data_IF_387181531641
#
_entry.id   IF_387181531641
#
_cell.length_a   1.000
_cell.length_b   1.000
_cell.length_c   1.000
_cell.angle_alpha   90.00
_cell.angle_beta   90.00
_cell.angle_gamma   90.00
#
_symmetry.space_group_name_H-M   'P 1'
#
loop_
_entity.id
_entity.type
_entity.pdbx_description
1 polymer ?
#
# COMPACT_ATOMS: atom_id res chain seq x y z
N UNK A 1 -70.75 33.28 44.72
CA UNK A 1 -70.55 33.10 43.47
C UNK A 1 -69.29 34.24 43.40
N UNK A 2 -67.98 33.50 43.05
CA UNK A 2 -66.79 34.45 43.21
C UNK A 2 -66.70 35.04 42.11
N UNK A 3 -66.41 36.61 41.69
CA UNK A 3 -66.07 37.48 40.79
C UNK A 3 -64.44 36.78 40.43
N UNK A 4 -64.35 35.98 39.16
CA UNK A 4 -63.36 36.10 38.86
C UNK A 4 -62.76 37.32 37.84
N UNK A 5 -61.91 37.62 38.68
CA UNK A 5 -61.23 39.20 38.61
C UNK A 5 -60.72 38.93 37.34
N UNK A 6 -61.16 40.51 36.33
CA UNK A 6 -61.14 40.66 34.99
C UNK A 6 -59.49 41.32 35.34
N UNK A 7 -58.63 39.88 34.82
CA UNK A 7 -56.93 40.82 34.60
C UNK A 7 -57.10 41.36 33.67
N UNK A 8 -56.58 42.93 33.46
CA UNK A 8 -56.79 43.53 32.21
C UNK A 8 -55.69 43.08 31.42
N UNK A 9 -55.45 42.33 30.27
CA UNK A 9 -54.54 42.22 29.43
C UNK A 9 -54.00 43.36 29.24
N UNK A 10 -52.85 43.09 29.05
CA UNK A 10 -51.99 44.32 28.14
C UNK A 10 -52.28 44.88 27.39
N UNK A 11 -53.64 44.68 26.39
CA UNK A 11 -53.95 44.56 25.53
C UNK A 11 -55.07 46.38 25.49
N UNK A 12 -54.68 47.19 25.62
CA UNK A 12 -55.93 48.36 25.17
C UNK A 12 -56.92 47.96 23.83
N UNK A 13 -57.73 47.96 24.16
CA UNK A 13 -58.87 47.34 23.18
C UNK A 13 -58.72 48.64 22.14
N UNK A 14 -58.26 50.00 22.14
CA UNK A 14 -58.40 51.04 21.21
C UNK A 14 -57.16 50.67 20.61
N UNK A 15 -56.03 50.02 20.93
CA UNK A 15 -55.05 49.93 19.95
C UNK A 15 -55.06 48.51 18.37
N UNK A 16 -56.67 47.90 18.77
CA UNK A 16 -57.00 47.04 17.80
C UNK A 16 -58.09 46.91 17.63
N UNK A 17 -59.30 48.10 18.05
CA UNK A 17 -60.29 48.04 17.40
C UNK A 17 -60.87 49.65 17.81
N UNK A 18 -60.16 50.52 16.82
CA UNK A 18 -59.88 51.61 16.78
C UNK A 18 -61.40 52.17 16.33
N UNK A 19 -62.60 51.49 15.59
CA UNK A 19 -63.49 51.92 15.26
C UNK A 19 -64.87 51.10 16.36
N UNK A 20 -64.53 50.84 17.20
CA UNK A 20 -65.12 50.11 18.37
C UNK A 20 -66.51 49.48 18.42
N UNK A 21 -66.59 48.72 17.20
CA UNK A 21 -67.66 47.56 16.31
C UNK A 21 -67.09 46.38 17.38
N UNK A 22 -66.36 46.26 17.76
CA UNK A 22 -66.18 45.04 18.48
C UNK A 22 -65.24 43.63 17.88
N UNK A 23 -64.80 43.99 16.66
CA UNK A 23 -64.28 43.82 15.82
C UNK A 23 -62.44 43.88 15.60
N UNK A 24 -61.73 43.11 15.83
CA UNK A 24 -59.92 43.90 15.82
C UNK A 24 -60.01 44.60 14.33
N UNK A 25 -59.55 45.50 14.46
CA UNK A 25 -59.39 46.24 12.74
C UNK A 25 -58.46 45.54 11.89
N UNK A 26 -57.32 44.80 12.56
CA UNK A 26 -56.43 44.14 11.41
C UNK A 26 -57.05 42.82 11.34
N UNK A 27 -58.38 42.58 11.70
CA UNK A 27 -59.06 40.81 11.14
C UNK A 27 -59.59 41.46 9.91
N UNK A 28 -60.07 42.52 9.36
CA UNK A 28 -60.79 43.20 8.01
C UNK A 28 -59.59 42.94 6.99
N UNK A 29 -58.19 42.65 7.24
CA UNK A 29 -57.29 42.01 6.06
C UNK A 29 -57.45 41.11 5.36
N UNK A 30 -58.51 40.44 6.28
CA UNK A 30 -58.38 38.74 5.93
C UNK A 30 -60.27 38.73 5.22
N UNK A 31 -60.94 39.74 5.55
CA UNK A 31 -62.47 39.49 5.35
C UNK A 31 -62.21 39.52 3.47
N UNK A 32 -62.56 38.72 2.63
CA UNK A 32 -63.14 38.43 1.34
C UNK A 32 -62.18 37.87 1.08
N UNK A 33 -61.04 36.61 2.17
CA UNK A 33 -59.75 36.44 1.05
C UNK A 33 -60.47 35.10 1.19
N UNK A 34 -60.52 33.97 0.68
CA UNK A 34 -61.04 32.66 1.04
C UNK A 34 -59.80 31.61 1.97
N UNK A 35 -59.97 30.34 2.68
CA UNK A 35 -58.99 29.72 3.35
C UNK A 35 -58.14 29.30 2.20
N UNK A 36 -58.35 28.92 0.58
CA UNK A 36 -57.20 28.68 -0.12
C UNK A 36 -56.36 29.70 -0.10
N UNK A 37 -56.95 31.12 -0.04
CA UNK A 37 -56.01 32.53 -0.56
C UNK A 37 -55.00 32.45 0.47
N UNK A 38 -55.74 32.04 2.07
CA UNK A 38 -54.54 32.68 3.08
C UNK A 38 -53.38 31.35 3.12
N UNK A 39 -54.32 29.72 2.99
CA UNK A 39 -53.04 28.98 3.06
C UNK A 39 -52.42 28.48 2.26
N UNK A 40 -52.34 28.87 0.58
CA UNK A 40 -51.58 28.77 -0.06
C UNK A 40 -50.49 30.02 -0.65
N UNK A 41 -50.23 30.94 0.13
CA UNK A 41 -49.09 31.87 0.09
C UNK A 41 -48.07 31.21 0.10
N UNK A 42 -47.51 31.21 -1.11
CA UNK A 42 -45.80 30.76 -1.43
C UNK A 42 -45.01 31.56 -0.53
N UNK A 43 -44.73 31.24 0.79
CA UNK A 43 -43.86 32.22 1.64
C UNK A 43 -42.91 33.26 0.51
N UNK A 44 -42.74 33.83 0.58
CA UNK A 44 -41.54 35.21 0.15
C UNK A 44 -39.94 34.35 0.35
N UNK A 45 -40.16 34.16 -0.71
CA UNK A 45 -37.96 33.63 -0.76
C UNK A 45 -37.74 34.29 -0.07
N UNK A 46 -36.97 34.65 0.85
CA UNK A 46 -36.04 35.15 2.17
C UNK A 46 -34.57 34.50 1.47
N UNK A 47 -33.83 35.00 0.32
CA UNK A 47 -32.34 34.50 0.15
C UNK A 47 -31.78 35.35 1.26
N UNK A 48 -30.49 34.11 1.29
CA UNK A 48 -29.66 34.78 2.30
C UNK A 48 -28.76 35.13 0.91
N UNK A 49 -27.84 36.17 1.06
CA UNK A 49 -26.39 36.16 0.54
C UNK A 49 -25.59 35.67 1.04
N UNK A 50 -24.38 34.71 0.22
CA UNK A 50 -23.07 34.20 0.96
C UNK A 50 -22.53 35.40 2.24
N UNK A 51 -22.56 36.37 1.33
CA UNK A 51 -22.12 37.48 2.61
C UNK A 51 -22.75 37.29 4.34
N UNK A 52 -23.85 37.26 4.21
CA UNK A 52 -25.10 37.19 5.61
C UNK A 52 -24.62 35.93 6.59
N UNK A 53 -23.78 34.94 5.87
CA UNK A 53 -22.95 33.81 6.35
C UNK A 53 -21.69 34.68 7.50
N UNK A 54 -22.28 35.61 8.45
CA UNK A 54 -20.59 36.28 9.02
C UNK A 54 -20.86 35.12 10.62
N UNK A 55 -19.63 34.98 10.58
CA UNK A 55 -19.53 34.59 12.22
C UNK A 55 -19.47 33.16 12.22
N UNK A 56 -19.04 32.33 11.01
CA UNK A 56 -18.96 31.08 11.22
C UNK A 56 -17.57 30.77 11.56
N UNK A 57 -17.14 30.52 13.29
CA UNK A 57 -16.04 30.46 13.65
C UNK A 57 -15.90 29.31 12.95
N UNK A 58 -14.83 29.35 12.38
CA UNK A 58 -13.69 28.03 11.73
C UNK A 58 -13.02 27.69 12.59
N UNK A 59 -13.88 26.78 13.85
CA UNK A 59 -13.13 26.55 14.91
C UNK A 59 -12.32 25.09 14.15
N UNK A 60 -11.09 25.48 13.75
CA UNK A 60 -10.11 24.49 13.80
C UNK A 60 -10.08 23.35 14.09
N UNK A 61 -9.98 23.74 15.55
CA UNK A 61 -9.63 22.49 16.44
C UNK A 61 -10.91 21.96 16.56
N UNK A 62 -12.10 21.60 16.06
CA UNK A 62 -13.02 20.78 15.77
C UNK A 62 -13.13 19.85 14.63
N UNK A 63 -12.03 20.09 13.63
CA UNK A 63 -11.22 19.47 12.39
C UNK A 63 -10.19 19.08 12.88
N UNK A 64 -9.70 19.16 13.73
CA UNK A 64 -8.45 18.42 14.01
C UNK A 64 -8.21 17.03 14.49
N UNK A 65 -7.91 15.91 13.80
CA UNK A 65 -7.63 14.80 13.98
C UNK A 65 -8.89 13.78 13.06
N UNK A 66 -9.50 14.65 12.70
CA UNK A 66 -10.76 14.16 11.74
C UNK A 66 -10.34 14.24 9.94
N UNK A 67 -10.24 13.29 9.50
CA UNK A 67 -9.91 12.55 8.64
C UNK A 67 -11.22 12.98 7.66
N UNK A 68 -11.04 14.03 6.78
CA UNK A 68 -12.16 13.97 6.12
C UNK A 68 -12.06 13.60 5.04
N UNK A 69 -12.27 12.30 4.14
CA UNK A 69 -12.65 11.12 3.05
C UNK A 69 -13.16 11.72 2.14
N UNK A 70 -12.47 12.24 1.03
CA UNK A 70 -12.91 12.73 0.11
C UNK A 70 -13.03 12.02 -1.15
N UNK A 71 -12.63 11.00 -0.97
CA UNK A 71 -12.30 10.00 -2.26
C UNK A 71 -13.33 9.53 -2.89
N UNK A 72 -14.52 9.77 -3.14
CA UNK A 72 -15.65 9.99 -3.70
C UNK A 72 -15.88 11.22 -4.99
N UNK A 73 -14.55 12.23 -4.70
CA UNK A 73 -14.69 13.58 -5.44
C UNK A 73 -12.89 13.06 -5.99
N UNK A 74 -13.33 13.02 -7.71
CA UNK A 74 -11.64 12.51 -8.23
C UNK A 74 -10.49 13.09 -7.89
N UNK A 75 -10.00 13.97 -7.06
CA UNK A 75 -9.04 14.65 -6.50
C UNK A 75 -8.46 14.53 -5.79
N UNK A 76 -8.45 12.95 -4.92
CA UNK A 76 -7.94 12.46 -4.14
C UNK A 76 -6.91 13.16 -3.05
N UNK A 77 -7.33 14.32 -3.24
CA UNK A 77 -6.66 15.12 -1.91
C UNK A 77 -6.74 14.69 -0.47
N UNK A 78 -6.01 14.76 0.24
CA UNK A 78 -6.47 14.73 1.69
C UNK A 78 -6.30 16.43 2.52
N UNK A 79 -7.80 16.46 3.28
CA UNK A 79 -7.30 17.79 4.39
C UNK A 79 -6.84 17.29 5.43
N UNK A 80 -5.56 17.97 5.51
CA UNK A 80 -4.97 17.83 7.00
C UNK A 80 -4.83 19.51 7.25
N UNK A 81 -4.89 19.62 9.17
CA UNK A 81 -4.87 20.22 9.80
C UNK A 81 -3.15 20.76 9.71
N UNK A 82 -2.75 21.59 9.55
CA UNK A 82 -1.40 22.20 9.34
C UNK A 82 -1.34 22.96 11.07
N UNK A 83 -0.79 22.64 11.89
CA UNK A 83 -0.38 23.26 12.97
C UNK A 83 0.44 24.62 13.03
N UNK A 84 1.00 24.65 12.12
CA UNK A 84 2.31 25.73 12.28
C UNK A 84 1.97 26.96 11.20
N UNK A 85 0.80 26.90 10.57
CA UNK A 85 -0.23 27.56 9.94
C UNK A 85 -1.45 27.97 10.32
N UNK A 86 -1.89 27.18 11.14
CA UNK A 86 -3.45 26.92 11.45
C UNK A 86 -4.35 27.34 10.81
N UNK A 87 -4.37 26.25 9.56
CA UNK A 87 -4.83 25.83 8.16
C UNK A 87 -5.69 24.53 8.28
N UNK A 88 -6.24 24.35 7.02
CA UNK A 88 -6.70 22.83 6.83
C UNK A 88 -6.01 23.20 4.89
N UNK A 89 -4.79 22.52 4.76
CA UNK A 89 -4.21 22.35 3.42
C UNK A 89 -4.28 21.15 3.11
N UNK A 90 -4.19 20.96 1.61
CA UNK A 90 -4.45 20.47 0.80
C UNK A 90 -2.75 19.39 0.99
N UNK A 91 -2.80 17.97 1.89
CA UNK A 91 -1.49 17.07 1.55
C UNK A 91 -1.76 16.71 0.39
N UNK A 92 -0.54 16.65 -0.65
CA UNK A 92 -0.80 15.30 -1.19
C UNK A 92 -0.31 13.91 -0.45
N UNK A 93 -1.57 13.00 -0.23
CA UNK A 93 -1.45 12.01 0.28
C UNK A 93 0.04 11.45 -0.19
N UNK A 94 0.89 11.18 1.03
CA UNK A 94 2.33 10.70 0.52
C UNK A 94 2.09 9.39 -0.33
N UNK A 95 2.81 9.62 -1.42
CA UNK A 95 2.85 8.38 -2.58
C UNK A 95 2.78 7.06 -1.87
N UNK A 96 1.66 6.54 -2.30
CA UNK A 96 1.09 5.03 -1.75
C UNK A 96 2.64 4.39 -2.13
N UNK A 97 3.90 4.61 -1.35
CA UNK A 97 4.84 3.67 -1.66
C UNK A 97 4.88 2.55 -1.15
N UNK A 98 5.78 1.50 -1.64
CA UNK A 98 5.55 0.29 -1.08
C UNK A 98 5.90 0.52 0.63
N UNK A 99 5.02 -0.07 1.11
CA UNK A 99 4.92 -0.15 2.59
C UNK A 99 5.69 -1.47 3.07
N UNK A 100 6.75 -1.72 4.09
CA UNK A 100 7.42 -2.90 4.74
C UNK A 100 6.39 -3.23 6.12
N UNK A 101 5.80 -4.49 5.22
CA UNK A 101 5.51 -5.27 6.12
C UNK A 101 6.15 -5.83 7.34
N UNK A 102 7.21 -6.45 6.87
CA UNK A 102 8.39 -7.81 7.96
C UNK A 102 9.34 -7.66 6.85
N UNK A 103 10.96 -7.68 7.87
CA UNK A 103 11.87 -7.94 7.55
C UNK A 103 12.18 -9.13 8.59
N UNK A 104 12.90 -10.23 7.55
CA UNK A 104 13.34 -11.31 8.31
C UNK A 104 14.77 -11.69 8.21
N UNK A 105 15.56 -12.49 8.85
CA UNK A 105 16.75 -12.55 8.51
C UNK A 105 17.52 -14.32 9.26
N UNK A 106 17.99 -14.29 8.78
CA UNK A 106 18.50 -15.93 9.36
C UNK A 106 19.77 -16.67 8.25
N UNK A 107 19.87 -17.40 9.01
CA UNK A 107 21.07 -18.83 7.81
C UNK A 107 20.12 -20.15 7.49
N UNK A 108 21.10 -20.94 6.80
CA UNK A 108 20.89 -22.22 6.77
C UNK A 108 22.15 -22.86 6.71
N UNK A 109 22.44 -23.69 7.37
CA UNK A 109 23.17 -24.92 7.52
C UNK A 109 23.45 -25.66 6.84
N UNK A 110 24.11 -26.04 5.44
CA UNK A 110 24.70 -27.19 4.46
C UNK A 110 25.71 -27.97 5.12
N UNK A 111 25.21 -28.88 5.94
CA UNK A 111 26.43 -30.25 5.92
C UNK A 111 26.87 -31.05 4.75
N UNK A 112 28.47 -31.79 4.96
CA UNK A 112 28.50 -32.89 4.44
C UNK A 112 28.05 -32.97 2.96
N UNK A 113 27.05 -33.98 2.64
CA UNK A 113 26.74 -34.52 1.28
C UNK A 113 25.49 -33.52 0.92
N UNK A 114 24.40 -32.60 1.94
CA UNK A 114 23.32 -31.84 1.57
C UNK A 114 23.28 -31.22 0.10
N UNK A 115 22.55 -31.91 -0.18
CA UNK A 115 22.33 -30.97 -1.52
C UNK A 115 21.32 -29.56 -1.57
N UNK A 116 20.37 -29.64 -0.40
CA UNK A 116 19.18 -29.28 -0.15
C UNK A 116 18.68 -29.45 1.34
N UNK A 117 18.72 -27.73 1.88
CA UNK A 117 18.45 -27.61 3.31
C UNK A 117 17.22 -26.55 3.41
N UNK A 118 16.05 -26.81 4.41
CA UNK A 118 15.17 -25.76 4.26
C UNK A 118 15.26 -24.91 5.48
N UNK A 119 15.04 -23.54 5.93
CA UNK A 119 14.52 -23.11 7.08
C UNK A 119 13.13 -22.71 7.44
N UNK A 120 12.89 -22.62 8.58
CA UNK A 120 11.67 -21.81 8.92
C UNK A 120 11.77 -20.75 9.00
N UNK A 121 11.25 -19.84 8.88
CA UNK A 121 10.47 -18.37 8.99
C UNK A 121 9.06 -18.29 9.55
N UNK A 122 8.91 -16.97 9.91
CA UNK A 122 7.24 -16.36 10.26
C UNK A 122 6.68 -16.43 8.95
N UNK A 123 5.24 -16.44 8.92
CA UNK A 123 4.39 -16.87 7.96
C UNK A 123 4.85 -15.17 6.92
N UNK A 124 4.96 -15.60 5.68
CA UNK A 124 4.76 -13.78 5.09
C UNK A 124 3.84 -13.75 3.96
N UNK A 125 3.36 -13.27 3.01
CA UNK A 125 2.58 -13.19 1.59
C UNK A 125 3.38 -13.42 0.78
N UNK A 126 3.46 -14.63 0.30
CA UNK A 126 4.37 -15.29 -1.09
C UNK A 126 4.27 -14.06 -2.48
N UNK A 127 2.98 -13.54 -2.54
CA UNK A 127 2.98 -12.73 -3.61
C UNK A 127 3.36 -11.52 -3.51
N UNK A 128 3.95 -10.87 -2.15
CA UNK A 128 4.44 -9.54 -1.72
C UNK A 128 5.65 -9.95 -1.17
N UNK A 129 6.28 -10.83 -1.32
CA UNK A 129 7.57 -11.16 -0.36
C UNK A 129 8.63 -11.16 -1.71
N UNK A 130 10.11 -10.88 -1.20
CA UNK A 130 11.23 -11.68 -1.98
C UNK A 130 12.09 -12.12 -0.93
N UNK A 131 13.18 -12.67 -1.40
CA UNK A 131 14.51 -13.36 -0.54
C UNK A 131 15.36 -12.70 -1.19
N UNK A 132 16.81 -11.94 -0.36
CA UNK A 132 18.03 -11.17 -0.50
C UNK A 132 18.83 -12.53 -0.18
N UNK A 133 19.81 -13.10 -1.29
CA UNK A 133 20.85 -13.66 -1.01
C UNK A 133 22.40 -12.45 -0.39
N UNK A 134 22.45 -13.04 1.10
CA UNK A 134 23.14 -11.84 1.72
C UNK A 134 24.60 -12.57 1.59
N UNK A 135 24.97 -13.45 1.10
CA UNK A 135 26.50 -14.48 0.71
C UNK A 135 26.02 -15.82 1.52
N UNK A 136 27.72 -16.64 1.50
CA UNK A 136 27.94 -17.42 2.34
C UNK A 136 29.01 -17.70 2.64
N UNK A 137 29.41 -18.28 3.80
CA UNK A 137 30.90 -18.38 4.54
C UNK A 137 30.37 -19.83 4.46
N UNK A 138 32.28 -20.55 4.51
CA UNK A 138 32.55 -21.63 3.98
C UNK A 138 33.67 -22.37 4.72
N UNK A 139 33.09 -23.12 5.36
CA UNK A 139 34.59 -23.88 6.18
C UNK A 139 35.34 -25.03 5.39
N UNK A 140 36.55 -24.96 4.86
CA UNK A 140 36.70 -26.25 3.98
C UNK A 140 37.83 -26.85 4.80
N UNK A 141 37.21 -28.25 4.67
CA UNK A 141 38.05 -29.30 5.18
C UNK A 141 39.34 -29.51 4.07
N UNK A 142 40.03 -30.70 4.67
CA UNK A 142 41.55 -30.77 4.36
C UNK A 142 41.79 -30.33 3.11
N UNK A 143 40.75 -30.67 2.27
CA UNK A 143 40.79 -30.36 0.54
C UNK A 143 41.12 -29.31 -0.31
N UNK A 144 41.45 -28.18 0.84
CA UNK A 144 41.49 -26.51 -0.43
C UNK A 144 40.33 -26.28 0.04
N UNK A 145 40.58 -24.92 -0.65
CA UNK A 145 39.18 -24.38 -0.72
C UNK A 145 38.25 -24.53 -1.91
N UNK A 146 36.55 -25.18 -1.69
CA UNK A 146 36.23 -25.67 -2.26
C UNK A 146 35.11 -25.05 -2.41
N UNK A 147 34.98 -23.11 -2.26
CA UNK A 147 34.09 -22.67 -2.57
C UNK A 147 33.59 -22.06 -3.34
N UNK A 148 33.98 -22.62 -4.45
CA UNK A 148 33.23 -22.36 -5.52
C UNK A 148 32.74 -23.89 -6.45
N UNK A 149 32.77 -24.96 -5.65
CA UNK A 149 31.67 -26.04 -6.03
C UNK A 149 30.98 -25.70 -5.53
N UNK A 150 30.41 -25.41 -4.00
CA UNK A 150 29.29 -25.38 -3.11
C UNK A 150 28.38 -24.06 -3.46
N UNK A 151 28.28 -23.13 -4.34
CA UNK A 151 27.35 -21.76 -3.65
C UNK A 151 25.78 -22.39 -3.79
N UNK A 152 25.37 -22.11 -3.03
CA UNK A 152 23.93 -22.32 -3.14
C UNK A 152 23.40 -20.94 -3.37
N UNK A 153 22.14 -21.70 -4.68
CA UNK A 153 20.79 -20.15 -4.54
C UNK A 153 20.01 -20.38 -3.43
N UNK A 154 19.06 -19.59 -3.25
CA UNK A 154 18.16 -19.79 -2.41
C UNK A 154 16.64 -19.22 -2.93
N UNK A 155 15.50 -20.35 -2.39
CA UNK A 155 13.84 -19.67 -3.35
C UNK A 155 13.11 -20.21 -1.46
N UNK A 156 12.34 -19.21 -1.51
CA UNK A 156 10.42 -19.62 -0.64
C UNK A 156 9.93 -20.31 -1.47
N UNK A 157 10.36 -21.59 -0.58
CA UNK A 157 9.47 -22.97 -0.94
C UNK A 157 7.82 -22.61 -0.53
N UNK A 158 7.49 -21.65 0.43
CA UNK A 158 6.08 -21.35 0.84
C UNK A 158 6.07 -20.39 2.12
N UNK A 159 5.02 -20.01 2.28
CA UNK A 159 4.99 -19.04 3.18
C UNK A 159 5.76 -19.41 4.74
N UNK A 160 6.30 -20.11 4.70
CA UNK A 160 6.48 -20.22 6.17
C UNK A 160 7.92 -21.39 6.07
N UNK A 161 8.37 -21.43 5.14
CA UNK A 161 9.65 -22.39 4.71
C UNK A 161 10.59 -21.25 3.59
N UNK A 162 11.86 -21.40 3.68
CA UNK A 162 13.12 -20.93 2.46
C UNK A 162 13.71 -22.60 2.43
N UNK A 163 14.65 -22.08 1.15
CA UNK A 163 15.34 -23.45 0.84
C UNK A 163 16.81 -22.93 0.04
N UNK A 164 17.83 -23.52 0.71
CA UNK A 164 19.21 -23.37 0.49
C UNK A 164 19.82 -24.86 -0.79
N UNK A 165 20.11 -24.58 -1.43
CA UNK A 165 20.08 -25.65 -2.85
C UNK A 165 21.64 -25.59 -3.08
N UNK A 166 21.89 -26.38 -2.89
CA UNK A 166 23.94 -26.53 -3.84
C UNK A 166 23.76 -27.63 -4.83
N UNK A 167 24.73 -27.60 -6.24
CA UNK A 167 24.65 -28.42 -7.18
C UNK A 167 25.52 -29.62 -6.97
N UNK A 168 26.52 -29.55 -5.98
CA UNK A 168 27.52 -30.49 -5.87
C UNK A 168 27.59 -30.93 -4.45
N UNK A 169 27.49 -32.13 -3.84
CA UNK A 169 27.39 -32.60 -2.86
C UNK A 169 29.22 -32.79 -2.67
N UNK A 170 29.51 -32.48 -1.47
CA UNK A 170 31.14 -32.98 -0.83
C UNK A 170 31.48 -33.03 0.87
N UNK A 171 31.71 -34.48 1.07
CA UNK A 171 31.21 -34.62 2.77
C UNK A 171 32.54 -34.03 3.72
N UNK A 172 33.19 -33.33 3.04
CA UNK A 172 34.10 -32.20 3.90
C UNK A 172 34.10 -30.73 3.87
N UNK A 173 32.83 -30.28 3.48
CA UNK A 173 32.10 -28.67 3.70
C UNK A 173 31.05 -28.16 3.68
N UNK A 174 31.37 -27.92 4.64
CA UNK A 174 30.21 -26.65 5.44
C UNK A 174 29.90 -25.52 4.94
N UNK A 175 28.38 -25.28 4.35
CA UNK A 175 28.20 -23.83 4.22
C UNK A 175 26.71 -23.29 4.79
N UNK A 176 27.60 -21.57 5.46
CA UNK A 176 26.10 -21.34 6.22
C UNK A 176 25.98 -20.19 4.83
N UNK A 177 24.33 -20.25 4.59
CA UNK A 177 23.64 -19.34 3.89
C UNK A 177 22.98 -18.70 4.47
N UNK A 178 23.43 -17.21 3.89
CA UNK A 178 22.70 -15.92 4.99
C UNK A 178 21.74 -15.42 3.83
N UNK A 179 20.27 -15.23 4.27
CA UNK A 179 19.75 -14.46 3.79
C UNK A 179 18.56 -13.29 4.17
N UNK A 180 17.83 -12.49 3.87
CA UNK A 180 17.02 -12.08 4.29
C UNK A 180 15.81 -12.30 3.37
N UNK A 181 14.47 -11.79 3.74
CA UNK A 181 12.91 -12.25 3.26
C UNK A 181 12.16 -10.77 3.58
N UNK A 182 12.14 -10.05 2.85
CA UNK A 182 11.26 -8.69 2.58
C UNK A 182 9.67 -9.22 2.15
N UNK A 183 8.98 -8.26 2.99
CA UNK A 183 7.59 -8.76 2.83
C UNK A 183 7.28 -7.27 2.76
N UNK A 184 5.99 -7.39 1.29
CA UNK A 184 5.05 -5.76 2.07
C UNK A 184 3.93 -5.18 1.67
N UNK A 185 3.73 -4.53 2.66
CA UNK A 185 2.11 -4.86 3.15
C UNK A 185 1.29 -4.17 1.74
N UNK A 186 1.86 -3.24 1.62
CA UNK A 186 0.96 -2.70 0.24
C UNK A 186 2.44 -2.18 -1.20
N UNK A 187 1.52 -1.73 -2.40
CA UNK A 187 2.89 -1.40 -3.33
C UNK A 187 3.22 -2.18 -4.26
N UNK A 188 3.30 -3.36 -4.27
CA UNK A 188 3.90 -4.34 -4.99
C UNK A 188 3.26 -4.64 -6.03
N UNK A 189 2.99 -4.84 -7.29
CA UNK A 189 2.23 -5.00 -8.62
C UNK A 189 2.32 -6.34 -8.87
N UNK A 190 3.48 -6.99 -9.16
CA UNK A 190 3.46 -8.32 -8.98
C UNK A 190 5.16 -8.98 -8.39
N UNK A 191 5.30 -10.12 -8.18
CA UNK A 191 6.79 -10.75 -7.68
C UNK A 191 6.44 -11.57 -8.81
N UNK A 192 7.19 -12.23 -10.25
CA UNK A 192 7.73 -13.19 -10.83
C UNK A 192 8.98 -13.67 -10.39
N UNK A 193 9.19 -15.40 -10.35
CA UNK A 193 9.89 -16.11 -9.71
C UNK A 193 10.75 -17.38 -10.55
N UNK A 194 11.52 -17.65 -10.73
CA UNK A 194 12.02 -19.00 -11.65
C UNK A 194 13.27 -19.19 -11.44
N UNK A 195 13.98 -20.76 -11.64
CA UNK A 195 14.88 -21.25 -11.88
C UNK A 195 15.28 -22.07 -12.97
N UNK A 196 16.03 -21.57 -13.39
CA UNK A 196 16.88 -21.67 -14.85
C UNK A 196 18.00 -22.13 -14.61
N UNK A 197 18.74 -22.99 -15.71
CA UNK A 197 19.88 -23.92 -16.02
C UNK A 197 20.07 -23.79 -17.51
N UNK A 198 20.95 -22.67 -17.98
CA UNK A 198 21.48 -22.58 -19.12
C UNK A 198 22.05 -24.03 -19.56
N UNK A 199 21.72 -24.53 -21.00
CA UNK A 199 22.43 -25.75 -21.27
C UNK A 199 23.93 -25.02 -22.26
N UNK A 200 24.00 -23.76 -22.67
CA UNK A 200 25.26 -23.68 -23.02
C UNK A 200 25.51 -22.03 -23.22
N UNK A 201 26.65 -21.49 -23.54
CA UNK A 201 27.24 -20.34 -23.37
C UNK A 201 26.07 -19.34 -24.25
N UNK A 202 26.22 -18.16 -23.96
CA UNK A 202 25.31 -16.77 -24.31
C UNK A 202 23.66 -16.77 -23.84
N UNK A 203 22.66 -15.83 -24.13
CA UNK A 203 21.95 -15.57 -23.63
C UNK A 203 21.18 -16.24 -23.54
N UNK A 204 20.11 -16.95 -22.96
CA UNK A 204 18.73 -17.93 -22.54
C UNK A 204 17.97 -16.90 -21.96
N UNK A 205 16.77 -16.78 -23.03
CA UNK A 205 15.62 -16.06 -23.16
C UNK A 205 14.48 -16.31 -22.21
N UNK A 206 14.14 -15.90 -21.31
CA UNK A 206 13.14 -16.40 -20.43
C UNK A 206 12.09 -15.14 -20.53
N UNK A 207 10.83 -16.03 -20.85
CA UNK A 207 9.54 -15.23 -20.72
C UNK A 207 9.08 -15.05 -19.50
N UNK A 208 8.80 -13.93 -19.47
CA UNK A 208 8.26 -13.18 -18.48
C UNK A 208 6.40 -12.17 -18.38
N UNK A 209 5.45 -12.66 -17.52
CA UNK A 209 4.54 -11.53 -17.58
C UNK A 209 4.83 -9.98 -17.80
N UNK A 210 4.36 -9.49 -18.66
CA UNK A 210 4.59 -8.14 -18.75
C UNK A 210 4.70 -6.88 -17.43
N UNK A 211 5.42 -6.64 -17.18
CA UNK A 211 6.06 -6.00 -16.08
C UNK A 211 6.46 -3.74 -16.85
N UNK A 212 5.86 -3.36 -16.02
CA UNK A 212 6.42 -1.21 -16.23
C UNK A 212 8.11 -1.80 -15.33
N UNK A 213 9.40 -1.68 -16.55
CA UNK A 213 10.34 -1.60 -16.18
C UNK A 213 11.55 -0.64 -15.20
N UNK A 214 10.24 0.75 -15.30
CA UNK A 214 11.23 1.58 -14.49
C UNK A 214 10.92 1.36 -13.27
N UNK A 215 9.60 0.41 -12.94
CA UNK A 215 9.37 -0.21 -11.47
C UNK A 215 9.76 -0.78 -11.01
N UNK A 216 10.45 -1.50 -11.65
CA UNK A 216 10.80 -2.80 -11.51
C UNK A 216 12.73 -3.13 -10.83
N UNK A 217 12.60 -4.21 -10.27
CA UNK A 217 13.91 -4.50 -10.29
C UNK A 217 14.06 -5.81 -10.22
N UNK A 218 15.28 -6.73 -10.46
CA UNK A 218 15.79 -8.09 -10.39
C UNK A 218 16.50 -8.63 -9.51
N UNK A 219 15.85 -9.31 -8.60
CA UNK A 219 17.16 -10.41 -7.15
C UNK A 219 17.67 -11.70 -7.99
N UNK A 220 18.80 -12.28 -8.05
CA UNK A 220 19.50 -13.71 -8.18
C UNK A 220 19.85 -14.33 -7.60
N UNK A 221 20.27 -16.04 -7.43
CA UNK A 221 21.05 -16.23 -6.69
C UNK A 221 21.52 -17.16 -7.55
N UNK A 222 22.54 -18.20 -7.49
CA UNK A 222 23.41 -19.08 -8.06
C UNK A 222 24.02 -19.76 -7.04
N UNK A 223 23.86 -21.25 -7.62
CA UNK A 223 24.43 -22.22 -6.97
C UNK A 223 25.94 -22.13 -7.67
N UNK A 224 26.57 -23.35 -7.50
CA UNK A 224 28.14 -23.03 -8.44
C UNK A 224 27.60 -24.30 -9.83
N UNK A 225 28.72 -24.23 -11.19
CA UNK A 225 28.71 -25.36 -11.64
C UNK A 225 30.05 -25.96 -11.59
N UNK A 226 30.71 -26.64 -12.16
CA UNK A 226 32.11 -26.94 -12.09
C UNK A 226 33.42 -26.63 -12.39
N UNK A 227 33.76 -25.80 -11.39
CA UNK A 227 35.08 -24.87 -11.26
C UNK A 227 35.19 -23.29 -11.11
N UNK A 228 36.05 -22.91 -10.84
CA UNK A 228 36.03 -21.36 -9.84
C UNK A 228 35.75 -20.00 -10.86
N UNK A 229 36.17 -19.97 -12.04
CA UNK A 229 35.95 -18.90 -12.87
C UNK A 229 35.03 -18.81 -14.13
N UNK A 230 34.93 -19.45 -14.47
CA UNK A 230 33.89 -20.26 -15.64
C UNK A 230 32.42 -19.92 -15.69
N UNK A 231 32.05 -19.87 -14.25
CA UNK A 231 30.04 -20.18 -13.95
C UNK A 231 29.67 -19.24 -13.58
N UNK A 232 30.21 -18.02 -13.63
CA UNK A 232 29.18 -16.73 -12.72
C UNK A 232 28.50 -16.81 -14.13
N UNK A 233 26.94 -16.46 -13.99
CA UNK A 233 25.62 -16.42 -15.14
C UNK A 233 25.49 -14.30 -14.27
N UNK A 234 25.51 -13.80 -15.40
CA UNK A 234 24.20 -12.48 -15.29
C UNK A 234 22.93 -13.12 -15.76
N UNK A 235 22.09 -12.12 -15.12
CA UNK A 235 20.70 -11.83 -15.49
C UNK A 235 20.34 -10.50 -15.42
N UNK A 236 19.59 -9.95 -16.66
CA UNK A 236 19.41 -8.48 -17.29
C UNK A 236 17.63 -8.94 -17.65
N UNK A 237 16.96 -7.64 -17.48
CA UNK A 237 16.03 -7.33 -17.81
C UNK A 237 15.59 -7.04 -19.43
N UNK A 238 15.28 -7.05 -20.37
CA UNK A 238 15.62 -6.72 -21.88
C UNK A 238 14.63 -6.25 -22.20
N UNK A 239 13.52 -6.26 -21.54
CA UNK A 239 12.04 -5.64 -22.37
C UNK A 239 10.92 -5.62 -21.11
N UNK A 240 9.79 -5.23 -21.26
CA UNK A 240 8.47 -5.70 -19.80
C UNK A 240 8.16 -7.10 -20.43
N UNK A 241 8.51 -7.97 -20.90
CA UNK A 241 8.21 -8.88 -21.00
C UNK A 241 9.55 -10.55 -21.04
N UNK A 242 10.72 -10.32 -21.66
CA UNK A 242 11.69 -10.87 -21.27
C UNK A 242 12.96 -10.42 -20.40
N UNK A 243 13.64 -11.57 -19.64
CA UNK A 243 14.60 -11.73 -19.46
C UNK A 243 15.79 -12.06 -20.15
N UNK A 244 17.24 -11.81 -20.40
CA UNK A 244 18.16 -12.52 -20.73
C UNK A 244 19.10 -13.00 -19.48
N UNK A 245 19.07 -14.54 -19.28
CA UNK A 245 19.85 -15.05 -18.66
C UNK A 245 21.12 -15.20 -19.46
N UNK A 246 22.70 -14.90 -18.76
CA UNK A 246 23.80 -15.27 -19.83
C UNK A 246 24.62 -16.06 -18.96
N UNK A 247 25.31 -17.20 -19.63
CA UNK A 247 26.52 -18.06 -18.87
C UNK A 247 27.48 -17.71 -19.90
N UNK A 248 28.85 -17.12 -19.43
CA UNK A 248 29.98 -16.79 -19.90
C UNK A 248 30.98 -17.75 -20.25
N UNK A 249 30.76 -19.49 -19.56
CA UNK A 249 31.28 -20.63 -20.30
C UNK A 249 30.82 -21.65 -19.51
N UNK A 250 30.66 -22.60 -20.46
CA UNK A 250 29.59 -23.58 -20.36
C UNK A 250 30.73 -24.81 -19.52
N UNK A 251 30.57 -26.15 -18.97
CA UNK A 251 31.01 -26.91 -18.03
C UNK A 251 29.79 -28.19 -18.21
N UNK A 252 30.90 -29.18 -17.53
CA UNK A 252 29.85 -30.16 -17.52
C UNK A 252 28.55 -30.44 -16.42
N UNK A 253 28.70 -29.39 -15.80
CA UNK A 253 27.92 -29.00 -14.81
C UNK A 253 27.75 -27.67 -14.96
N UNK A 254 26.57 -27.66 -15.39
CA UNK A 254 25.81 -26.05 -15.89
C UNK A 254 24.97 -25.43 -14.22
N UNK A 255 25.70 -24.06 -13.81
CA UNK A 255 24.92 -23.31 -12.63
C UNK A 255 23.43 -22.80 -12.67
N UNK A 256 22.33 -23.54 -11.45
CA UNK A 256 21.59 -22.96 -11.88
C UNK A 256 21.13 -21.68 -11.14
N UNK A 257 20.29 -20.49 -11.61
CA UNK A 257 20.01 -19.29 -11.19
C UNK A 257 18.51 -19.67 -10.52
N UNK A 258 18.39 -19.39 -9.74
CA UNK A 258 17.00 -18.53 -9.11
C UNK A 258 16.91 -17.10 -9.09
N UNK A 259 15.72 -16.65 -9.74
CA UNK A 259 15.94 -14.98 -9.81
C UNK A 259 14.11 -15.28 -9.55
N UNK A 260 13.99 -13.87 -9.18
CA UNK A 260 12.86 -12.81 -8.85
C UNK A 260 12.67 -12.04 -9.58
N UNK A 261 11.43 -11.40 -10.02
CA UNK A 261 11.52 -10.06 -10.61
C UNK A 261 10.45 -9.40 -10.05
N UNK A 262 10.64 -7.96 -9.91
CA UNK A 262 9.87 -7.48 -8.54
C UNK A 262 9.09 -6.41 -9.09
N UNK A 263 8.24 -5.87 -9.06
CA UNK A 263 7.28 -4.79 -9.71
C UNK A 263 6.74 -3.78 -9.10
N UNK A 264 7.02 -2.33 -8.31
CA UNK A 264 6.28 -1.91 -7.82
C UNK A 264 4.84 -1.21 -8.54
N UNK A 265 3.92 -0.81 -7.41
CA UNK A 265 2.71 -0.09 -8.08
C UNK A 265 3.21 1.42 -8.60
#
# INVERSE_FOLDING_TARGET
MTDFGRRAGDMKKSVYDTNGDGVVDNSELLEGSSKAAVQTHTPASHGHGVADISGIVHDASKIAGVVINDAAKADQKVLAYDSGTDRIVYITPAASGAALQSIQSGTILLEGTDLSVTAAISSVDVAKSFIIHLGQTQETGANGPVVAKVLCYLEIVNATTIRAVRKLATADVTSLVSFIVVEFATGINSIQRGINEPTGVGDTLITVTAVDVAKSFLTASQNSGSGHSKHFMSIKITNSTTLALRMMAGGALNPKLSWELVEFE
#
